data_IF_470966136804
#
_entry.id   IF_470966136804
#
_cell.length_a   1.000
_cell.length_b   1.000
_cell.length_c   1.000
_cell.angle_alpha   90.00
_cell.angle_beta   90.00
_cell.angle_gamma   90.00
#
_symmetry.space_group_name_H-M   'P 1'
#
loop_
_entity.id
_entity.type
_entity.pdbx_description
1 polymer ?
#
# COMPACT_ATOMS: atom_id res chain seq x y z
N UNK A 1 -2.45 -3.62 10.65
CA UNK A 1 -1.46 -3.53 10.27
C UNK A 1 -0.76 -2.87 11.11
N UNK A 2 -0.53 -1.39 11.27
CA UNK A 2 0.34 -0.66 12.40
C UNK A 2 0.60 -1.07 13.53
N UNK A 3 -0.26 -1.31 14.02
CA UNK A 3 -0.15 -2.43 15.57
C UNK A 3 0.95 -3.42 15.46
N UNK A 4 0.88 -4.10 14.53
CA UNK A 4 1.62 -5.53 13.38
C UNK A 4 2.90 -4.84 13.11
N UNK A 5 2.96 -3.79 13.01
CA UNK A 5 4.45 -3.51 12.13
C UNK A 5 5.30 -3.06 13.12
N UNK A 6 4.96 -1.83 14.04
CA UNK A 6 5.08 -1.10 14.89
C UNK A 6 6.09 -2.00 15.88
N UNK A 7 5.99 -2.84 16.64
CA UNK A 7 6.38 -3.56 17.87
C UNK A 7 7.84 -4.20 16.76
N UNK A 8 8.27 -4.67 15.69
CA UNK A 8 8.80 -5.19 15.24
C UNK A 8 10.06 -4.15 14.45
N UNK A 9 10.17 -3.17 15.05
CA UNK A 9 11.05 -1.78 14.81
C UNK A 9 10.71 -1.26 13.31
N UNK A 10 9.65 -1.66 12.34
CA UNK A 10 9.50 -0.55 10.73
C UNK A 10 9.08 0.65 11.53
N UNK A 11 9.05 1.63 10.77
CA UNK A 11 8.96 2.93 10.71
C UNK A 11 7.39 3.12 10.29
N UNK A 12 6.84 3.03 11.40
CA UNK A 12 5.70 3.66 11.71
C UNK A 12 5.06 4.43 12.73
N UNK A 13 4.31 5.30 13.12
CA UNK A 13 3.38 5.69 13.97
C UNK A 13 3.18 4.73 15.40
N UNK A 14 3.71 5.32 16.50
CA UNK A 14 3.24 4.46 17.22
C UNK A 14 1.47 4.07 17.72
N UNK A 15 0.87 3.48 17.74
CA UNK A 15 0.04 2.64 17.90
C UNK A 15 -0.92 2.95 19.07
N UNK A 16 -1.52 4.62 19.68
CA UNK A 16 -2.15 4.41 20.67
C UNK A 16 -3.13 4.01 21.72
N UNK A 17 -4.38 4.17 20.18
CA UNK A 17 -5.72 3.83 21.06
C UNK A 17 -6.25 3.13 19.62
N UNK A 18 -7.36 2.05 19.60
CA UNK A 18 -8.26 2.21 18.91
C UNK A 18 -10.03 2.24 19.34
N UNK A 19 -10.47 2.85 18.84
CA UNK A 19 -12.29 3.11 19.91
C UNK A 19 -12.94 2.51 18.34
N UNK A 20 -13.48 1.32 18.59
CA UNK A 20 -14.75 1.20 17.69
C UNK A 20 -16.23 1.47 18.04
N UNK A 21 -16.20 2.36 19.54
CA UNK A 21 -17.51 2.85 20.19
C UNK A 21 -18.22 3.62 19.18
N UNK A 22 -18.91 3.69 18.26
CA UNK A 22 -19.23 5.28 17.72
C UNK A 22 -20.07 6.35 17.86
N UNK A 23 -20.67 5.63 19.80
CA UNK A 23 -21.09 6.96 20.52
C UNK A 23 -20.36 7.40 21.07
N UNK A 24 -18.99 7.35 21.43
CA UNK A 24 -18.19 8.36 21.56
C UNK A 24 -17.38 9.78 20.52
N UNK A 25 -17.61 9.71 19.45
CA UNK A 25 -17.74 11.09 18.28
C UNK A 25 -18.74 10.58 17.21
N UNK A 26 -19.28 9.49 17.06
CA UNK A 26 -20.04 9.33 15.61
C UNK A 26 -19.29 8.43 14.66
N UNK A 27 -18.20 7.76 15.13
CA UNK A 27 -17.41 7.07 14.33
C UNK A 27 -16.52 6.32 14.58
N UNK A 28 -16.40 4.93 14.22
CA UNK A 28 -14.93 4.49 14.99
C UNK A 28 -13.62 5.35 14.42
N UNK A 29 -12.70 5.53 15.26
CA UNK A 29 -11.28 5.67 15.00
C UNK A 29 -10.17 5.55 15.56
N UNK A 30 -8.90 5.50 16.03
CA UNK A 30 -7.72 5.25 16.03
C UNK A 30 -6.94 6.90 16.38
N UNK A 31 -5.78 6.14 17.62
CA UNK A 31 -5.23 7.33 18.11
C UNK A 31 -3.75 7.02 17.30
N UNK A 32 -2.87 7.58 16.98
CA UNK A 32 -1.00 6.98 16.91
C UNK A 32 -0.08 8.50 17.37
N UNK A 33 0.78 7.95 17.69
CA UNK A 33 1.92 8.71 17.41
C UNK A 33 1.63 10.12 16.38
N UNK A 34 2.26 11.40 17.00
CA UNK A 34 2.62 12.87 15.75
C UNK A 34 4.06 12.21 15.70
N UNK A 35 4.23 11.97 14.47
CA UNK A 35 5.75 11.79 14.03
C UNK A 35 6.81 13.35 13.34
N UNK A 36 6.74 13.85 13.90
CA UNK A 36 7.69 15.42 13.53
C UNK A 36 8.29 14.93 12.16
N UNK A 37 8.36 15.25 11.15
CA UNK A 37 9.14 14.84 9.81
C UNK A 37 8.45 15.88 8.52
N UNK A 38 9.10 15.71 7.41
CA UNK A 38 9.27 16.25 6.28
C UNK A 38 7.87 15.33 4.90
N UNK A 39 7.27 15.91 4.78
CA UNK A 39 6.82 15.10 3.65
C UNK A 39 6.53 15.81 2.47
N UNK A 40 7.19 14.92 1.32
CA UNK A 40 7.74 15.78 -0.25
C UNK A 40 6.88 15.00 -0.84
N UNK A 41 5.60 16.04 -1.19
CA UNK A 41 4.96 16.24 -2.35
C UNK A 41 5.04 16.27 -3.99
N UNK A 42 5.99 16.59 -3.97
CA UNK A 42 6.71 16.85 -5.26
C UNK A 42 7.40 15.50 -5.50
N UNK A 43 7.74 14.66 -6.18
CA UNK A 43 8.72 13.60 -6.74
C UNK A 43 10.17 14.29 -7.23
N UNK A 44 10.13 14.96 -8.26
CA UNK A 44 11.39 16.01 -8.44
C UNK A 44 12.65 15.71 -7.57
N UNK A 45 11.53 16.43 -5.68
CA UNK A 45 12.44 16.46 -4.77
C UNK A 45 12.89 18.31 -4.76
N UNK A 46 12.62 19.21 -5.41
CA UNK A 46 13.68 20.83 -5.59
C UNK A 46 14.46 21.28 -4.98
N UNK A 47 13.93 21.03 -3.74
CA UNK A 47 14.87 21.72 -2.57
C UNK A 47 15.60 20.59 -2.15
N UNK A 48 16.45 19.55 -2.77
CA UNK A 48 17.65 18.78 -1.91
C UNK A 48 18.32 19.11 -3.38
N UNK A 49 19.88 18.78 -2.58
CA UNK A 49 20.20 18.49 -3.97
C UNK A 49 20.75 16.86 -4.32
N UNK A 50 21.56 16.76 -5.59
CA UNK A 50 21.53 15.31 -6.32
C UNK A 50 21.76 14.29 -5.22
N UNK A 51 22.76 14.69 -4.62
CA UNK A 51 22.80 13.10 -3.37
C UNK A 51 22.03 13.08 -2.41
N UNK A 52 21.90 14.05 -1.29
CA UNK A 52 20.43 14.06 -1.16
C UNK A 52 18.86 13.59 -1.63
N UNK A 53 18.97 13.73 -3.08
CA UNK A 53 17.49 13.19 -3.47
C UNK A 53 17.95 11.48 -3.91
N UNK A 54 18.94 10.93 -4.02
CA UNK A 54 19.64 10.15 -4.20
C UNK A 54 19.45 9.25 -2.78
N UNK A 55 19.90 9.62 -1.78
CA UNK A 55 19.19 8.84 -0.59
C UNK A 55 17.86 8.95 -0.01
N UNK A 56 17.27 9.74 -0.69
CA UNK A 56 16.14 9.66 -0.23
C UNK A 56 14.84 8.83 -0.80
N UNK A 57 15.49 8.91 -2.18
CA UNK A 57 15.29 7.32 -3.01
C UNK A 57 15.27 6.09 -2.38
N UNK A 58 17.10 5.68 -2.23
CA UNK A 58 17.14 4.59 -1.83
C UNK A 58 16.49 4.45 -0.16
N UNK A 59 16.83 5.29 0.51
CA UNK A 59 15.40 5.12 1.74
C UNK A 59 13.87 4.87 1.29
N UNK A 60 13.60 5.16 0.63
CA UNK A 60 12.07 4.69 0.21
C UNK A 60 12.17 3.43 -0.52
N UNK A 61 12.95 2.96 -1.28
CA UNK A 61 13.30 1.34 -2.07
C UNK A 61 13.46 0.51 -0.79
N UNK A 62 14.52 1.09 0.55
CA UNK A 62 14.66 0.27 1.41
C UNK A 62 13.60 -0.19 2.19
N UNK A 63 13.08 0.80 2.71
CA UNK A 63 11.66 0.97 3.55
C UNK A 63 10.57 0.00 2.81
N UNK A 64 10.38 -0.17 1.23
CA UNK A 64 9.56 -0.98 0.66
C UNK A 64 10.09 -2.39 0.66
N UNK A 65 11.72 -2.47 0.55
CA UNK A 65 12.43 -3.95 0.63
C UNK A 65 11.72 -4.27 2.00
N UNK A 66 12.14 -3.18 2.90
CA UNK A 66 12.17 -4.09 4.31
C UNK A 66 10.28 -4.57 4.74
N UNK A 67 9.57 -3.67 4.42
CA UNK A 67 8.03 -3.93 4.62
C UNK A 67 7.93 -5.21 3.81
N UNK A 68 7.81 -5.72 2.16
CA UNK A 68 7.84 -6.66 1.33
C UNK A 68 8.75 -8.24 2.36
N UNK A 69 10.04 -7.79 2.89
CA UNK A 69 10.45 -8.70 3.28
C UNK A 69 9.75 -9.26 4.82
N UNK A 70 8.78 -8.42 5.48
CA UNK A 70 7.90 -9.55 6.85
C UNK A 70 7.03 -10.20 6.25
N UNK A 71 7.24 -10.90 6.85
CA UNK A 71 6.71 -12.43 7.13
C UNK A 71 5.36 -11.96 7.86
N UNK A 72 4.29 -12.10 6.92
CA UNK A 72 2.79 -11.96 7.60
C UNK A 72 2.17 -12.71 8.82
N UNK A 73 2.57 -13.99 8.72
CA UNK A 73 2.27 -14.91 9.95
C UNK A 73 2.94 -14.63 11.23
N UNK A 74 4.36 -14.23 10.90
CA UNK A 74 5.03 -13.99 12.07
C UNK A 74 4.71 -12.56 12.67
N UNK A 75 4.00 -11.49 12.42
CA UNK A 75 3.39 -10.69 12.67
C UNK A 75 2.27 -10.55 12.84
N UNK A 76 1.08 -11.92 12.93
CA UNK A 76 -0.07 -12.18 13.13
C UNK A 76 -0.90 -11.65 11.89
N UNK A 77 -0.28 -11.30 10.88
CA UNK A 77 -1.43 -10.87 9.64
C UNK A 77 -1.97 -11.84 8.91
N UNK A 78 -1.58 -13.17 9.28
CA UNK A 78 -2.08 -14.73 8.44
C UNK A 78 -3.37 -13.94 7.62
N UNK A 79 -4.53 -13.70 8.54
CA UNK A 79 -5.73 -13.49 7.97
C UNK A 79 -5.93 -12.09 7.57
N UNK A 80 -5.30 -11.27 7.03
CA UNK A 80 -5.26 -9.69 7.04
C UNK A 80 -5.67 -9.69 5.41
N UNK A 81 -5.55 -10.59 4.43
CA UNK A 81 -6.11 -10.48 3.31
C UNK A 81 -6.07 -12.10 2.79
N UNK A 82 -6.48 -12.34 1.60
CA UNK A 82 -6.41 -13.45 0.95
C UNK A 82 -5.33 -13.75 0.01
N UNK A 83 -4.51 -14.69 0.24
CA UNK A 83 -3.13 -14.91 -0.61
C UNK A 83 -3.26 -15.49 -1.81
N UNK A 84 -2.74 -15.90 -2.91
CA UNK A 84 -2.56 -16.29 -4.14
C UNK A 84 -3.36 -14.95 -5.11
N UNK A 85 -3.08 -15.93 -6.12
CA UNK A 85 -4.20 -14.86 -7.43
C UNK A 85 -4.24 -13.78 -7.75
N UNK A 86 -3.32 -12.74 -6.61
CA UNK A 86 -3.11 -11.35 -6.66
C UNK A 86 -3.44 -10.20 -8.03
N UNK A 87 -3.12 -10.70 -8.97
CA UNK A 87 -2.69 -10.19 -10.19
C UNK A 87 -4.58 -10.21 -10.87
N UNK A 88 -4.68 -11.48 -11.06
CA UNK A 88 -5.84 -11.93 -12.09
C UNK A 88 -7.20 -10.64 -10.97
N UNK A 89 -6.91 -11.12 -9.85
CA UNK A 89 -8.11 -10.97 -8.93
C UNK A 89 -8.31 -8.77 -8.79
N UNK A 90 -6.81 -8.39 -9.05
CA UNK A 90 -6.79 -6.68 -9.51
C UNK A 90 -7.16 -6.71 -10.60
N UNK A 91 -6.66 -6.87 -11.40
CA UNK A 91 -7.07 -6.65 -12.78
C UNK A 91 -8.75 -7.14 -13.01
N UNK A 92 -9.64 -7.78 -12.54
CA UNK A 92 -10.96 -8.41 -12.73
C UNK A 92 -11.45 -6.78 -11.72
N UNK A 93 -11.04 -6.66 -10.95
CA UNK A 93 -11.88 -5.56 -9.94
C UNK A 93 -11.49 -4.32 -10.42
N UNK A 94 -10.42 -3.60 -11.22
CA UNK A 94 -10.23 -2.20 -12.05
C UNK A 94 -10.55 -2.44 -12.77
N UNK A 95 -10.98 -3.43 -13.97
CA UNK A 95 -11.76 -3.43 -14.70
C UNK A 95 -13.14 -3.06 -14.22
N UNK A 96 -13.87 -3.91 -13.14
CA UNK A 96 -15.30 -3.45 -12.66
C UNK A 96 -15.35 -2.36 -12.57
N UNK A 97 -14.67 -1.38 -11.95
CA UNK A 97 -13.98 -0.33 -11.14
C UNK A 97 -14.60 0.94 -12.39
N UNK A 98 -13.67 0.56 -13.49
CA UNK A 98 -13.40 1.14 -14.89
C UNK A 98 -14.75 1.14 -15.45
N UNK A 99 -15.67 0.12 -15.38
CA UNK A 99 -16.44 -0.11 -16.59
C UNK A 99 -17.68 0.56 -15.33
N UNK A 100 -18.04 0.57 -14.33
CA UNK A 100 -18.84 1.24 -13.33
C UNK A 100 -18.87 2.43 -13.05
N UNK A 101 -18.04 3.28 -13.77
CA UNK A 101 -17.49 4.76 -13.31
C UNK A 101 -17.26 5.40 -15.04
N UNK A 102 -17.08 4.47 -16.20
CA UNK A 102 -16.58 4.83 -17.64
C UNK A 102 -17.71 6.00 -18.44
N UNK A 103 -17.41 7.03 -18.03
CA UNK A 103 -17.35 8.44 -19.37
C UNK A 103 -17.44 8.11 -20.56
N UNK A 104 -16.67 7.70 -20.92
CA UNK A 104 -16.42 7.88 -22.24
C UNK A 104 -15.46 6.16 -23.38
N UNK A 105 -15.63 6.13 -24.08
CA UNK A 105 -15.19 5.10 -24.58
C UNK A 105 -13.31 5.34 -25.17
N UNK A 106 -12.90 4.88 -24.33
CA UNK A 106 -11.24 4.63 -24.22
C UNK A 106 -10.76 3.63 -24.82
N UNK A 107 -10.43 3.10 -26.39
CA UNK A 107 -9.88 2.18 -26.89
C UNK A 107 -8.38 1.46 -26.28
N UNK A 108 -7.79 2.65 -25.64
CA UNK A 108 -6.71 2.56 -24.85
C UNK A 108 -6.62 0.83 -23.58
N UNK A 109 -7.64 2.00 -22.83
CA UNK A 109 -8.24 0.60 -21.75
C UNK A 109 -9.07 -0.25 -22.52
N UNK A 110 -9.63 -0.20 -23.29
CA UNK A 110 -9.73 -2.15 -24.01
C UNK A 110 -8.94 -2.49 -24.22
N UNK A 111 -8.12 -2.43 -25.01
CA UNK A 111 -6.57 -2.73 -24.67
C UNK A 111 -6.03 -3.36 -23.82
N UNK A 112 -6.13 -2.65 -22.94
CA UNK A 112 -5.23 -3.04 -21.15
C UNK A 112 -6.62 -4.17 -20.59
N UNK A 113 -7.33 -3.65 -20.53
CA UNK A 113 -8.35 -4.57 -19.96
C UNK A 113 -8.59 -6.14 -20.76
N UNK A 114 -8.55 -6.48 -22.09
CA UNK A 114 -7.69 -7.86 -23.06
C UNK A 114 -6.47 -8.21 -22.77
N UNK A 115 -5.76 -7.29 -22.40
CA UNK A 115 -4.28 -7.83 -22.44
C UNK A 115 -3.82 -8.25 -20.99
N UNK A 116 -3.94 -7.65 -20.01
CA UNK A 116 -3.50 -7.97 -18.45
C UNK A 116 -3.78 -9.00 -18.10
N UNK A 117 -5.15 -9.67 -18.60
CA UNK A 117 -5.48 -11.02 -18.06
C UNK A 117 -4.51 -11.98 -18.66
N UNK A 118 -4.42 -12.07 -19.87
CA UNK A 118 -3.72 -13.26 -20.94
C UNK A 118 -2.25 -12.84 -20.59
N UNK A 119 -1.58 -12.35 -19.69
CA UNK A 119 -0.07 -11.95 -19.82
C UNK A 119 0.21 -11.82 -18.28
N UNK A 120 -0.70 -11.72 -17.10
CA UNK A 120 -0.43 -11.82 -15.95
C UNK A 120 0.90 -12.59 -15.83
N UNK A 121 2.38 -12.70 -14.64
CA UNK A 121 2.88 -13.47 -14.51
C UNK A 121 2.53 -14.30 -13.31
N UNK A 122 2.83 -15.40 -13.71
CA UNK A 122 2.85 -16.29 -12.29
C UNK A 122 3.24 -16.09 -11.07
N UNK A 123 2.47 -15.83 -10.03
CA UNK A 123 2.37 -15.82 -8.55
C UNK A 123 3.52 -16.08 -8.14
N UNK A 124 4.84 -15.76 -7.62
CA UNK A 124 5.78 -16.32 -7.15
C UNK A 124 6.14 -16.00 -5.56
N UNK A 125 5.30 -15.01 -5.26
CA UNK A 125 5.45 -14.91 -3.73
C UNK A 125 4.25 -13.72 -3.24
N UNK A 126 3.83 -13.77 -1.84
CA UNK A 126 3.03 -12.81 -1.46
C UNK A 126 3.76 -12.21 -0.26
N UNK A 127 3.54 -10.96 0.06
CA UNK A 127 4.29 -9.83 1.33
C UNK A 127 2.83 -8.65 1.68
N UNK A 128 3.36 -8.34 2.53
CA UNK A 128 1.90 -7.07 2.86
C UNK A 128 2.94 -6.08 2.17
N UNK A 129 1.54 -5.37 1.73
CA UNK A 129 1.63 -4.61 0.56
C UNK A 129 1.04 -3.06 0.95
N UNK A 130 1.75 -1.91 1.24
CA UNK A 130 1.44 -0.95 1.68
C UNK A 130 0.12 -0.44 0.65
N UNK A 131 -0.05 -0.27 -0.31
CA UNK A 131 -1.09 -0.26 -1.20
C UNK A 131 -1.04 -0.39 -2.25
#
# INVERSE_FOLDING_TARGET
LISALHPTGFPVPAPLALCQDEDVIGSAFYVMELVEGRTFWNGALPDLSPPERRAAYEAMVDTLAQLHSVDPVAVGLEDFGRPGNYFERQVARWTKQYRAAQTDDLPEVERLIDFLPRTAPEQTRTAIIHG
#
